data_IF_038125609472
#
_entry.id   IF_038125609472
#
_cell.length_a   1.000
_cell.length_b   1.000
_cell.length_c   1.000
_cell.angle_alpha   90.00
_cell.angle_beta   90.00
_cell.angle_gamma   90.00
#
_symmetry.space_group_name_H-M   'P 1'
#
loop_
_entity.id
_entity.type
_entity.pdbx_description
1 polymer ?
#
# COMPACT_ATOMS: atom_id res chain seq x y z
N UNK A 1 -30.37 61.72 30.15
CA UNK A 1 -30.93 61.09 30.78
C UNK A 1 -32.54 60.99 29.88
N UNK A 2 -32.70 59.92 30.61
CA UNK A 2 -34.27 59.01 29.81
C UNK A 2 -34.31 58.53 28.76
N UNK A 3 -33.92 56.98 28.34
CA UNK A 3 -34.46 56.03 29.54
C UNK A 3 -34.66 54.82 29.01
N UNK A 4 -34.66 53.54 29.37
CA UNK A 4 -34.39 52.20 28.60
C UNK A 4 -36.13 51.89 28.22
N UNK A 5 -35.98 51.14 27.23
CA UNK A 5 -37.30 50.40 27.22
C UNK A 5 -37.13 49.19 26.13
N UNK A 6 -36.68 48.10 27.01
CA UNK A 6 -36.82 46.92 26.64
C UNK A 6 -38.42 46.73 26.16
N UNK A 7 -37.80 45.72 25.04
CA UNK A 7 -39.42 44.73 24.35
C UNK A 7 -39.11 43.63 23.70
N UNK A 8 -39.31 42.86 24.47
CA UNK A 8 -39.54 41.11 24.43
C UNK A 8 -40.42 41.23 23.23
N UNK A 9 -39.84 39.83 22.53
CA UNK A 9 -41.28 39.52 21.49
C UNK A 9 -40.74 37.83 21.28
N UNK A 10 -41.08 37.19 22.49
CA UNK A 10 -41.32 35.80 21.54
C UNK A 10 -42.87 35.66 21.47
N UNK A 11 -43.11 34.87 20.46
CA UNK A 11 -44.28 34.00 20.31
C UNK A 11 -45.49 34.50 19.47
N UNK A 12 -45.78 34.40 18.30
CA UNK A 12 -46.83 34.02 17.98
C UNK A 12 -46.43 33.10 16.62
N UNK A 13 -46.64 32.05 16.53
CA UNK A 13 -46.74 31.12 15.29
C UNK A 13 -48.30 30.10 15.63
N UNK A 14 -49.23 30.17 14.94
CA UNK A 14 -50.38 29.65 15.18
C UNK A 14 -50.17 27.63 15.09
N UNK A 15 -50.79 27.09 16.06
CA UNK A 15 -50.93 25.93 16.07
C UNK A 15 -52.30 25.72 14.24
N UNK A 16 -51.92 24.73 14.06
CA UNK A 16 -53.52 24.13 13.11
C UNK A 16 -52.45 23.29 12.03
N UNK A 17 -51.97 22.11 11.64
CA UNK A 17 -53.05 21.06 10.24
C UNK A 17 -52.12 20.11 11.18
N UNK A 18 -53.23 18.97 12.01
CA UNK A 18 -53.03 17.79 11.63
C UNK A 18 -53.61 17.33 10.66
N UNK A 19 -52.71 16.70 9.78
CA UNK A 19 -53.19 14.91 8.91
C UNK A 19 -52.19 13.90 8.70
N UNK A 20 -52.33 12.93 9.89
CA UNK A 20 -52.02 11.37 9.46
C UNK A 20 -52.10 11.33 7.99
N UNK A 21 -51.22 10.76 7.66
CA UNK A 21 -50.98 10.07 6.75
C UNK A 21 -49.76 9.16 6.59
N UNK A 22 -50.06 7.59 7.08
CA UNK A 22 -49.39 6.46 6.83
C UNK A 22 -48.81 5.92 5.75
N UNK A 23 -47.65 5.77 5.56
CA UNK A 23 -47.09 5.32 4.02
C UNK A 23 -45.85 5.02 3.83
N UNK A 24 -45.40 3.62 4.34
CA UNK A 24 -43.94 2.52 3.47
C UNK A 24 -42.95 3.58 3.20
N UNK A 25 -42.32 3.29 4.15
CA UNK A 25 -40.64 3.62 3.77
C UNK A 25 -40.06 2.31 2.64
N UNK A 26 -39.68 3.42 1.41
CA UNK A 26 -38.96 2.63 0.15
C UNK A 26 -37.91 3.32 -0.18
N UNK A 27 -37.10 2.78 0.72
CA UNK A 27 -35.71 3.97 0.27
C UNK A 27 -35.37 2.70 -0.93
N UNK A 28 -35.04 2.67 -2.13
CA UNK A 28 -34.91 2.07 -3.51
C UNK A 28 -32.94 1.59 -2.87
N UNK A 29 -33.09 0.64 -2.53
CA UNK A 29 -31.97 -0.06 -3.27
C UNK A 29 -31.67 -0.28 -4.89
N UNK A 30 -30.45 -0.22 -5.44
CA UNK A 30 -30.25 -0.50 -6.75
C UNK A 30 -30.67 -1.70 -6.92
N UNK A 31 -31.52 -2.44 -7.84
CA UNK A 31 -31.70 -3.22 -8.04
C UNK A 31 -30.47 -4.40 -9.15
N UNK A 32 -30.44 -5.24 -7.37
CA UNK A 32 -29.50 -6.81 -8.02
C UNK A 32 -30.08 -7.40 -9.10
N UNK A 33 -29.19 -7.40 -10.19
CA UNK A 33 -29.11 -8.23 -11.26
C UNK A 33 -28.35 -9.56 -10.60
N UNK A 34 -28.77 -10.58 -11.04
CA UNK A 34 -28.36 -11.86 -9.65
C UNK A 34 -26.90 -11.64 -10.17
N UNK A 35 -25.82 -11.43 -9.85
CA UNK A 35 -24.22 -12.37 -10.09
C UNK A 35 -24.40 -13.22 -8.48
N UNK A 36 -24.22 -14.43 -8.13
CA UNK A 36 -24.12 -14.58 -6.74
C UNK A 36 -22.85 -13.94 -6.45
N UNK A 37 -22.48 -13.72 -5.23
CA UNK A 37 -21.61 -12.82 -4.86
C UNK A 37 -20.23 -13.72 -4.96
N UNK A 38 -18.87 -13.10 -5.45
CA UNK A 38 -17.73 -13.79 -5.76
C UNK A 38 -17.16 -13.74 -4.98
N UNK A 39 -17.26 -14.69 -3.96
CA UNK A 39 -16.63 -14.73 -2.39
C UNK A 39 -15.01 -15.04 -2.57
N UNK A 40 -14.94 -16.00 -3.42
CA UNK A 40 -13.76 -16.81 -3.48
C UNK A 40 -12.84 -15.66 -3.77
N UNK A 41 -11.88 -15.59 -3.24
CA UNK A 41 -10.29 -14.71 -2.86
C UNK A 41 -9.28 -15.71 -4.30
N UNK A 42 -10.04 -16.43 -4.99
CA UNK A 42 -8.91 -17.13 -5.85
C UNK A 42 -9.81 -16.52 -7.09
N UNK A 43 -11.01 -16.02 -7.33
CA UNK A 43 -11.40 -15.34 -8.40
C UNK A 43 -11.16 -14.09 -8.71
N UNK A 44 -11.34 -13.38 -6.93
CA UNK A 44 -10.32 -11.98 -6.81
C UNK A 44 -9.09 -12.16 -7.19
N UNK A 45 -8.44 -12.91 -7.20
CA UNK A 45 -6.78 -13.01 -7.29
C UNK A 45 -6.77 -13.04 -9.00
N UNK A 46 -7.57 -13.85 -9.83
CA UNK A 46 -7.74 -14.53 -10.93
C UNK A 46 -7.95 -12.63 -11.67
N UNK A 47 -9.09 -11.94 -11.55
CA UNK A 47 -9.46 -10.33 -11.51
C UNK A 47 -8.63 -9.53 -11.25
N UNK A 48 -7.81 -9.33 -10.70
CA UNK A 48 -6.62 -8.91 -10.34
C UNK A 48 -5.70 -8.76 -11.56
N UNK A 49 -5.41 -10.37 -11.75
CA UNK A 49 -3.91 -10.82 -12.83
C UNK A 49 -5.15 -10.09 -14.35
N UNK A 50 -6.29 -10.28 -14.45
CA UNK A 50 -6.66 -10.23 -16.05
C UNK A 50 -6.75 -8.93 -16.10
N UNK A 51 -7.05 -7.96 -15.09
CA UNK A 51 -7.56 -6.37 -15.13
C UNK A 51 -6.18 -5.74 -15.41
N UNK A 52 -5.16 -5.90 -14.65
CA UNK A 52 -4.08 -4.68 -14.08
C UNK A 52 -2.91 -5.31 -14.44
N UNK A 53 -2.77 -6.49 -15.21
CA UNK A 53 -1.46 -7.32 -15.67
C UNK A 53 -0.78 -6.91 -14.23
N UNK A 54 -0.93 -7.44 -13.30
CA UNK A 54 -0.32 -7.45 -12.12
C UNK A 54 0.24 -8.58 -11.85
N UNK A 55 1.70 -7.98 -11.24
CA UNK A 55 2.65 -9.19 -10.91
C UNK A 55 2.15 -9.84 -9.82
N UNK A 56 2.41 -11.30 -10.22
CA UNK A 56 2.01 -12.35 -8.63
C UNK A 56 2.66 -11.86 -7.21
N UNK A 57 3.34 -11.24 -7.02
CA UNK A 57 3.91 -10.97 -5.51
C UNK A 57 2.68 -9.39 -5.43
N UNK A 58 2.36 -8.69 -6.33
CA UNK A 58 1.31 -7.67 -5.70
C UNK A 58 -0.25 -8.21 -5.89
N UNK A 59 -0.31 -9.04 -6.27
CA UNK A 59 -1.60 -10.07 -6.18
C UNK A 59 -1.45 -10.08 -4.61
N UNK A 60 -0.73 -11.17 -3.87
CA UNK A 60 -0.44 -12.08 -3.29
C UNK A 60 -0.58 -10.91 -1.69
N UNK A 61 0.32 -9.82 -1.99
CA UNK A 61 0.20 -8.72 -0.82
C UNK A 61 -0.91 -7.96 -0.86
N UNK A 62 -1.96 -7.26 -1.80
CA UNK A 62 -3.24 -7.37 -2.29
C UNK A 62 -4.25 -8.21 -1.15
N UNK A 63 -4.21 -9.75 -1.46
CA UNK A 63 -5.10 -11.02 -0.99
C UNK A 63 -4.75 -10.91 0.56
N UNK A 64 -3.08 -10.74 0.98
CA UNK A 64 -2.50 -10.91 2.58
C UNK A 64 -3.45 -9.82 3.20
N UNK A 65 -3.53 -8.10 2.09
CA UNK A 65 -4.11 -7.08 3.14
C UNK A 65 -6.06 -7.18 3.22
N UNK A 66 -6.23 -7.79 1.98
CA UNK A 66 -7.74 -8.26 1.88
C UNK A 66 -8.14 -9.17 3.08
N UNK A 67 -7.66 -10.05 3.35
CA UNK A 67 -7.53 -11.26 4.13
C UNK A 67 -7.67 -10.55 5.87
N UNK A 68 -6.79 -9.72 6.06
CA UNK A 68 -6.20 -9.15 7.43
C UNK A 68 -7.44 -7.93 7.60
N UNK A 69 -8.19 -7.39 6.27
CA UNK A 69 -9.30 -6.49 6.51
C UNK A 69 -10.48 -7.36 6.98
N UNK A 70 -11.07 -8.54 6.62
CA UNK A 70 -11.74 -9.36 6.78
C UNK A 70 -11.86 -10.03 8.06
N UNK A 71 -10.69 -9.96 8.83
CA UNK A 71 -10.52 -10.55 10.15
C UNK A 71 -10.81 -9.57 11.14
N UNK A 72 -11.57 -8.50 11.04
CA UNK A 72 -11.84 -7.28 11.77
C UNK A 72 -12.72 -6.50 11.39
N UNK A 73 -12.92 -6.38 10.55
CA UNK A 73 -14.27 -6.13 9.52
C UNK A 73 -15.35 -6.70 8.55
N UNK A 74 -16.54 -6.65 8.76
CA UNK A 74 -17.07 -7.00 7.50
C UNK A 74 -17.00 -5.77 6.52
N UNK A 75 -16.28 -7.02 5.40
CA UNK A 75 -16.41 -6.60 4.05
C UNK A 75 -17.34 -6.20 2.93
N UNK A 76 -18.61 -6.16 3.37
CA UNK A 76 -19.88 -5.66 3.12
C UNK A 76 -20.10 -4.80 3.54
N UNK A 77 -19.97 -4.08 4.53
CA UNK A 77 -20.31 -3.03 5.15
C UNK A 77 -19.28 -1.66 4.59
N UNK A 78 -19.58 -1.14 3.55
CA UNK A 78 -18.35 0.11 3.32
C UNK A 78 -18.32 1.34 4.36
N UNK A 79 -18.86 1.58 4.87
CA UNK A 79 -19.25 2.50 5.81
C UNK A 79 -17.91 1.80 7.40
N UNK A 80 -18.39 0.89 7.53
CA UNK A 80 -17.46 0.47 8.85
C UNK A 80 -16.78 -0.30 7.79
N UNK A 81 -15.53 -0.10 6.85
CA UNK A 81 -14.27 -0.38 5.98
C UNK A 81 -13.84 1.19 6.51
N UNK A 82 -14.53 1.32 6.06
CA UNK A 82 -14.15 3.17 5.83
C UNK A 82 -13.47 3.72 7.08
N UNK A 83 -14.67 3.42 8.32
CA UNK A 83 -14.22 4.29 9.71
C UNK A 83 -13.04 3.46 10.42
N UNK A 84 -13.04 2.17 10.25
CA UNK A 84 -11.81 1.03 10.78
C UNK A 84 -10.68 1.38 10.05
N UNK A 85 -10.43 1.97 8.94
CA UNK A 85 -9.07 2.41 8.03
C UNK A 85 -8.57 3.87 8.79
N UNK A 86 -9.75 4.86 8.89
CA UNK A 86 -9.52 6.05 9.40
C UNK A 86 -9.10 5.87 10.89
N UNK A 87 -9.44 5.15 11.54
CA UNK A 87 -9.73 4.71 12.99
C UNK A 87 -7.77 4.16 13.26
N UNK A 88 -8.26 2.97 12.68
CA UNK A 88 -6.52 2.21 12.94
C UNK A 88 -5.44 3.15 13.24
N UNK A 89 -4.04 2.24 14.33
CA UNK A 89 -3.31 3.21 14.39
C UNK A 89 -2.29 2.86 13.56
N UNK A 90 -2.35 3.00 12.30
CA UNK A 90 -1.28 3.17 10.90
C UNK A 90 -0.91 4.35 10.54
N UNK A 91 0.50 4.41 9.75
CA UNK A 91 0.76 5.07 9.14
C UNK A 91 0.01 5.87 7.85
N UNK A 92 -0.59 7.11 7.42
CA UNK A 92 -1.40 7.48 6.30
C UNK A 92 -0.92 6.43 4.86
N UNK A 93 0.27 5.90 4.86
CA UNK A 93 0.84 5.37 3.44
C UNK A 93 0.26 4.05 3.61
N UNK A 94 0.44 3.15 4.37
CA UNK A 94 -0.49 1.76 5.28
C UNK A 94 -1.76 2.03 4.78
N UNK A 95 -2.71 2.56 5.57
CA UNK A 95 -4.04 3.32 5.35
C UNK A 95 -4.30 3.39 3.86
N UNK A 96 -4.11 4.38 3.31
CA UNK A 96 -4.15 4.24 1.72
C UNK A 96 -3.93 3.12 0.77
N UNK A 97 -2.89 2.48 1.70
CA UNK A 97 -2.62 0.85 0.75
C UNK A 97 -3.62 -0.47 0.95
N UNK A 98 -4.32 0.23 2.07
CA UNK A 98 -5.52 -1.05 2.41
C UNK A 98 -6.88 -0.13 1.77
N UNK A 99 -7.02 1.09 1.91
CA UNK A 99 -8.10 1.80 1.06
C UNK A 99 -7.90 1.34 -0.65
N UNK A 100 -6.95 1.46 -0.74
CA UNK A 100 -6.56 0.73 -2.85
C UNK A 100 -6.96 -0.62 -2.60
N UNK A 101 -6.95 -1.30 -1.60
CA UNK A 101 -7.20 -3.08 -1.79
C UNK A 101 -8.79 -3.20 -1.75
N UNK A 102 -9.09 -2.35 -1.06
CA UNK A 102 -10.71 -2.48 -0.40
C UNK A 102 -11.63 -1.55 -1.81
N UNK A 103 -11.53 -0.52 -2.23
CA UNK A 103 -11.82 -0.23 -3.62
C UNK A 103 -11.28 -1.13 -4.76
N UNK A 104 -10.40 -2.07 -4.82
CA UNK A 104 -10.02 -3.13 -5.75
C UNK A 104 -10.98 -4.00 -5.55
N UNK A 105 -11.55 -4.02 -4.39
CA UNK A 105 -12.37 -5.20 -4.11
C UNK A 105 -13.96 -4.85 -4.04
N UNK A 106 -14.23 -3.64 -3.81
CA UNK A 106 -15.36 -3.33 -4.29
C UNK A 106 -15.96 -3.41 -5.14
N UNK A 107 -14.75 -2.49 -6.17
CA UNK A 107 -15.49 -3.12 -7.78
C UNK A 107 -15.64 -4.19 -8.52
N UNK A 108 -14.42 -5.17 -7.15
CA UNK A 108 -14.58 -6.70 -8.08
C UNK A 108 -16.20 -7.13 -7.61
N UNK A 109 -16.70 -6.68 -6.70
CA UNK A 109 -18.04 -7.19 -6.43
C UNK A 109 -19.21 -6.41 -6.77
N UNK A 110 -18.69 -4.52 -7.64
CA UNK A 110 -20.13 -4.30 -8.11
C UNK A 110 -20.61 -3.43 -7.15
N UNK A 111 -19.76 -2.87 -5.82
CA UNK A 111 -20.12 -1.85 -5.13
C UNK A 111 -19.22 -0.22 -5.52
N UNK A 112 -19.92 0.78 -5.44
CA UNK A 112 -19.52 2.08 -5.50
C UNK A 112 -18.69 2.16 -4.04
N UNK A 113 -17.27 2.40 -4.10
CA UNK A 113 -16.39 3.03 -3.36
C UNK A 113 -15.28 3.87 -3.32
N UNK A 114 -15.16 4.89 -3.48
CA UNK A 114 -13.98 5.67 -3.69
C UNK A 114 -12.83 6.06 -2.27
N UNK A 115 -11.97 5.70 -2.87
CA UNK A 115 -10.72 5.78 -1.42
C UNK A 115 -10.41 7.29 -1.22
N UNK A 116 -10.56 8.01 0.01
CA UNK A 116 -10.08 9.20 0.23
C UNK A 116 -8.56 8.88 0.25
N UNK A 117 -7.56 9.97 -0.38
CA UNK A 117 -6.09 9.35 -0.44
C UNK A 117 -6.08 10.43 1.05
N UNK A 118 -5.02 9.51 2.08
CA UNK A 118 -4.87 10.14 3.36
C UNK A 118 -3.91 10.92 2.64
N UNK A 119 -3.16 12.28 3.98
CA UNK A 119 -2.11 12.86 4.40
C UNK A 119 -1.29 11.68 4.62
N UNK A 120 0.16 11.42 3.99
CA UNK A 120 1.61 10.57 4.78
C UNK A 120 2.85 11.96 5.33
N UNK A 121 2.63 11.59 6.19
CA UNK A 121 4.16 12.26 6.88
C UNK A 121 5.31 11.81 5.95
N UNK A 122 5.89 12.54 5.68
CA UNK A 122 7.27 11.70 5.13
C UNK A 122 8.53 12.42 5.97
N UNK A 123 9.51 11.96 6.74
CA UNK A 123 10.47 11.74 7.63
C UNK A 123 11.75 11.68 6.78
N UNK A 124 12.92 12.47 7.09
CA UNK A 124 14.25 11.92 6.23
C UNK A 124 14.91 10.78 6.79
N UNK A 125 15.21 9.90 6.46
CA UNK A 125 15.60 8.44 6.44
C UNK A 125 17.14 9.42 7.76
N UNK A 126 17.56 8.53 8.08
CA UNK A 126 19.17 8.63 8.65
C UNK A 126 20.29 7.82 7.70
N UNK A 127 20.97 8.41 7.30
CA UNK A 127 21.84 8.22 6.32
C UNK A 127 23.09 7.83 7.26
N UNK A 128 23.77 6.57 7.23
CA UNK A 128 24.66 5.98 8.05
C UNK A 128 26.42 6.56 7.40
N UNK A 129 26.79 6.64 8.42
CA UNK A 129 28.34 7.13 7.93
C UNK A 129 29.12 6.31 7.69
N UNK A 130 29.71 6.39 6.56
CA UNK A 130 30.72 5.14 5.52
C UNK A 130 31.65 3.95 6.73
N UNK A 131 32.10 4.21 7.82
CA UNK A 131 32.70 3.70 8.47
C UNK A 131 31.62 2.71 9.51
N UNK A 132 30.38 3.17 9.42
CA UNK A 132 29.48 2.01 9.67
C UNK A 132 28.63 1.33 8.93
N UNK A 133 28.90 1.51 7.75
CA UNK A 133 28.64 0.57 6.87
C UNK A 133 29.73 -0.53 6.47
N UNK A 134 30.87 0.19 6.77
CA UNK A 134 32.11 -1.50 6.97
C UNK A 134 31.91 -2.02 7.74
N UNK A 135 31.59 -1.66 8.99
CA UNK A 135 31.54 -2.19 9.97
C UNK A 135 30.63 -3.60 10.27
N UNK A 136 29.60 -2.97 9.36
CA UNK A 136 28.47 -3.69 9.47
C UNK A 136 28.84 -5.03 8.37
N UNK A 137 29.45 -4.48 7.12
CA UNK A 137 30.05 -5.53 5.85
C UNK A 137 30.92 -6.68 6.64
N UNK A 138 32.15 -6.02 7.51
CA UNK A 138 33.00 -6.61 8.56
C UNK A 138 32.40 -7.72 9.01
N UNK A 139 31.27 -7.59 10.26
CA UNK A 139 30.74 -8.19 11.03
C UNK A 139 29.94 -9.48 10.25
N UNK A 140 29.76 -9.32 8.73
CA UNK A 140 28.96 -10.73 7.61
C UNK A 140 30.09 -11.21 6.82
N UNK A 141 31.50 -10.40 7.25
CA UNK A 141 32.50 -10.85 6.33
C UNK A 141 32.82 -12.40 5.36
N UNK A 142 32.59 -13.37 6.57
CA UNK A 142 32.67 -14.67 6.01
C UNK A 142 31.31 -15.61 5.56
N UNK A 143 30.19 -14.35 5.79
CA UNK A 143 28.92 -14.65 4.96
C UNK A 143 28.56 -14.37 3.70
N UNK A 144 27.98 -15.01 2.97
CA UNK A 144 26.84 -14.31 1.72
C UNK A 144 26.15 -13.20 1.99
N UNK A 145 25.80 -12.49 3.03
CA UNK A 145 25.34 -11.30 3.50
C UNK A 145 26.64 -9.74 2.99
N UNK A 146 27.78 -10.51 3.46
CA UNK A 146 29.07 -9.42 3.53
C UNK A 146 29.05 -9.35 1.85
N UNK A 147 29.33 -10.12 0.95
CA UNK A 147 29.29 -10.01 -0.28
C UNK A 147 28.17 -9.48 -1.24
N UNK A 148 27.05 -9.84 -0.39
CA UNK A 148 25.90 -8.88 -1.00
C UNK A 148 25.78 -7.63 -0.37
N UNK A 149 26.03 -7.01 0.79
CA UNK A 149 26.34 -5.52 1.41
C UNK A 149 27.24 -4.99 0.80
N UNK A 150 28.22 -5.55 0.26
CA UNK A 150 29.50 -4.98 -0.41
C UNK A 150 29.10 -4.55 -1.75
N UNK A 151 28.70 -5.58 -2.35
CA UNK A 151 27.70 -5.15 -3.64
C UNK A 151 26.84 -3.86 -4.06
N UNK A 152 25.88 -3.63 -2.61
CA UNK A 152 25.02 -2.71 -2.48
C UNK A 152 25.38 -1.63 -2.28
N UNK A 153 26.61 -1.30 -1.42
CA UNK A 153 27.32 -0.91 -1.00
C UNK A 153 28.02 0.43 -2.29
N UNK A 154 28.62 -0.66 -3.49
CA UNK A 154 29.59 0.22 -4.67
C UNK A 154 28.32 -0.04 -5.76
N UNK A 155 27.67 -0.29 -5.82
CA UNK A 155 26.18 -0.65 -7.13
C UNK A 155 25.14 0.48 -6.55
N UNK A 156 25.19 0.32 -5.48
CA UNK A 156 23.61 0.98 -5.01
C UNK A 156 22.16 0.67 -6.13
N UNK A 157 22.74 -0.70 -6.26
CA UNK A 157 22.09 -1.43 -6.43
C UNK A 157 20.39 -1.69 -5.45
N UNK A 158 19.17 -2.39 -6.02
CA UNK A 158 18.17 -2.53 -5.01
C UNK A 158 18.40 -4.00 -4.48
N UNK A 159 18.22 -4.38 -3.26
CA UNK A 159 17.80 -5.20 -2.49
C UNK A 159 18.10 -6.82 -3.99
N UNK A 160 16.36 -6.41 -4.18
CA UNK A 160 15.90 -6.90 -4.99
C UNK A 160 16.63 -7.91 -6.68
N UNK A 161 17.28 -6.68 -7.13
CA UNK A 161 18.38 -6.57 -8.39
C UNK A 161 19.44 -6.90 -7.89
N UNK A 162 20.05 -6.91 -6.74
CA UNK A 162 21.30 -7.78 -6.75
C UNK A 162 20.75 -9.20 -6.32
N UNK A 163 19.96 -9.87 -5.70
CA UNK A 163 19.39 -10.87 -5.48
C UNK A 163 18.96 -12.07 -6.86
N UNK A 164 19.02 -11.12 -8.19
CA UNK A 164 18.59 -11.33 -9.44
C UNK A 164 19.69 -11.49 -10.30
N UNK A 165 21.01 -11.30 -9.97
CA UNK A 165 22.09 -11.03 -10.70
C UNK A 165 22.61 -12.83 -10.83
N UNK A 166 22.90 -13.04 -11.80
CA UNK A 166 23.67 -14.59 -12.32
C UNK A 166 24.52 -14.20 -12.69
N UNK A 167 25.58 -15.58 -12.41
CA UNK A 167 27.15 -15.53 -12.76
C UNK A 167 27.31 -14.77 -14.16
N UNK A 168 26.76 -14.80 -15.17
CA UNK A 168 26.90 -14.20 -16.78
C UNK A 168 26.92 -12.68 -16.44
N UNK A 169 26.54 -11.94 -15.57
CA UNK A 169 26.08 -10.48 -15.33
C UNK A 169 27.68 -10.10 -14.79
N UNK A 170 28.38 -10.58 -13.64
CA UNK A 170 29.86 -10.78 -13.93
C UNK A 170 31.20 -10.52 -15.00
N UNK A 171 31.50 -9.32 -14.98
CA UNK A 171 32.66 -9.67 -15.76
C UNK A 171 33.83 -9.12 -15.15
N UNK A 172 34.45 -10.03 -14.36
CA UNK A 172 35.29 -10.33 -13.69
C UNK A 172 37.06 -9.36 -13.78
N UNK A 173 37.35 -9.70 -14.99
CA UNK A 173 38.27 -9.26 -15.79
C UNK A 173 38.27 -7.73 -15.73
N UNK A 174 37.22 -7.08 -16.04
CA UNK A 174 37.02 -5.55 -16.65
C UNK A 174 36.21 -4.81 -15.36
N UNK A 175 35.84 -6.08 -14.18
CA UNK A 175 35.59 -5.16 -12.86
C UNK A 175 33.73 -4.63 -13.31
N UNK A 176 32.90 -5.08 -14.00
CA UNK A 176 32.25 -5.11 -14.53
C UNK A 176 30.66 -5.37 -14.21
N UNK A 177 29.60 -5.24 -13.27
CA UNK A 177 28.59 -6.03 -12.82
C UNK A 177 27.44 -5.28 -14.21
N UNK A 178 26.79 -5.96 -14.39
CA UNK A 178 25.78 -5.58 -15.22
C UNK A 178 24.00 -6.23 -15.04
N UNK A 179 23.81 -4.93 -14.73
CA UNK A 179 22.03 -5.51 -14.18
C UNK A 179 20.94 -4.91 -15.66
N UNK A 180 20.81 -6.45 -16.06
CA UNK A 180 20.18 -6.55 -17.17
C UNK A 180 18.41 -6.71 -16.60
N UNK A 181 18.25 -7.70 -15.61
CA UNK A 181 17.14 -7.97 -15.12
C UNK A 181 16.71 -6.67 -13.79
N UNK A 182 16.47 -5.78 -14.30
CA UNK A 182 16.16 -4.64 -13.30
C UNK A 182 14.26 -4.28 -12.62
N UNK A 183 14.63 -4.04 -11.45
CA UNK A 183 13.46 -4.02 -10.90
C UNK A 183 12.14 -2.98 -11.58
N UNK A 184 11.21 -2.81 -10.91
CA UNK A 184 10.30 -1.37 -10.87
C UNK A 184 9.87 -1.25 -12.50
N UNK A 185 10.80 -1.64 -13.38
CA UNK A 185 10.40 -1.27 -14.98
C UNK A 185 11.58 0.02 -15.07
N UNK A 186 12.79 -0.29 -14.46
CA UNK A 186 14.08 0.89 -14.56
C UNK A 186 14.86 0.09 -15.54
N UNK A 187 15.53 1.02 -16.06
CA UNK A 187 16.40 0.71 -17.66
C UNK A 187 17.87 -0.36 -16.90
N UNK A 188 17.93 -1.28 -17.89
CA UNK A 188 19.43 -1.95 -17.40
C UNK A 188 20.55 -0.48 -17.22
N UNK A 189 21.75 -1.66 -16.79
CA UNK A 189 22.85 -0.50 -16.00
C UNK A 189 23.93 -1.44 -16.02
N UNK A 190 25.17 -0.90 -16.49
CA UNK A 190 26.30 -1.46 -16.37
C UNK A 190 26.97 -0.49 -14.82
N UNK A 191 27.90 -1.06 -14.25
CA UNK A 191 28.41 0.01 -12.79
C UNK A 191 29.35 -1.03 -12.67
N UNK A 192 30.75 -0.23 -12.68
CA UNK A 192 31.78 -0.65 -12.53
C UNK A 192 32.31 -1.42 -11.00
N UNK A 193 33.07 -2.30 -10.35
CA UNK A 193 33.39 -2.91 -9.09
C UNK A 193 34.64 -2.27 -8.63
N UNK A 194 34.95 -1.91 -7.47
CA UNK A 194 36.38 -1.73 -6.53
C UNK A 194 37.00 -2.99 -6.76
N UNK A 195 38.71 -2.91 -6.54
CA UNK A 195 39.22 -4.41 -6.22
C UNK A 195 39.03 -5.10 -4.73
N UNK A 196 38.09 -3.94 -3.97
CA UNK A 196 38.42 -4.72 -2.89
C UNK A 196 37.32 -5.86 -2.62
N UNK A 197 36.87 -6.32 -3.61
CA UNK A 197 36.21 -7.45 -3.85
C UNK A 197 36.64 -8.96 -4.09
N UNK A 198 37.95 -8.78 -4.17
CA UNK A 198 38.81 -10.12 -3.94
C UNK A 198 38.93 -10.60 -2.42
N UNK A 199 37.69 -11.39 -2.25
CA UNK A 199 37.50 -11.88 -0.89
C UNK A 199 38.28 -13.09 -1.68
N UNK A 200 39.43 -13.32 -0.68
CA UNK A 200 40.03 -14.92 -1.09
C UNK A 200 39.71 -15.47 -0.15
N UNK A 201 39.03 -16.38 -0.89
CA UNK A 201 38.40 -17.49 -0.01
C UNK A 201 39.56 -18.85 0.41
N UNK A 202 40.06 -18.90 1.53
CA UNK A 202 40.71 -19.35 2.26
C UNK A 202 40.27 -20.69 2.54
N UNK A 203 40.58 -21.83 1.54
CA UNK A 203 39.89 -23.24 1.43
C UNK A 203 40.20 -24.26 3.21
#
# INVERSE_FOLDING_TARGET
MKKDTQKTNEAVFGQGFSKKLQGSSNLLTPTTTELAPKTDLSDFALWLKRKHNLQESTIAVKIRKLKALRRKVNLWNVESVRNYIQDAPFKGGYKNSLGYVYADWCEFQGFEYKHLRLHTEKSLPYIPLEREIDQLIGVFSHSKYGAMLQLLKETAFRPIEAMRLTPDDFNLERQIVTLNKSAKRSNPRQVKLSNKNNIDFID
#
